data_IF_154644206149
#
_entry.id   IF_154644206149
#
_cell.length_a   1.000
_cell.length_b   1.000
_cell.length_c   1.000
_cell.angle_alpha   90.00
_cell.angle_beta   90.00
_cell.angle_gamma   90.00
#
_symmetry.space_group_name_H-M   'P 1'
#
loop_
_entity.id
_entity.type
_entity.pdbx_description
1 polymer ?
#
# COMPACT_ATOMS: atom_id res chain seq x y z
N UNK A 1 -0.17 -14.84 2.55
CA UNK A 1 -1.76 -14.68 1.97
C UNK A 1 -2.68 -15.43 2.93
N UNK A 2 -2.72 -16.85 2.72
CA UNK A 2 -3.61 -17.37 3.89
C UNK A 2 -4.05 -17.24 5.48
N UNK A 3 -2.86 -16.81 6.14
CA UNK A 3 -3.45 -16.55 7.20
C UNK A 3 -3.94 -15.08 7.37
N UNK A 4 -3.02 -13.91 6.41
CA UNK A 4 -3.83 -12.78 6.42
C UNK A 4 -5.44 -12.60 6.36
N UNK A 5 -5.59 -13.13 4.92
CA UNK A 5 -7.62 -13.77 4.75
C UNK A 5 -8.11 -14.05 5.71
N UNK A 6 -7.19 -14.93 6.16
CA UNK A 6 -8.25 -15.55 7.44
C UNK A 6 -8.93 -14.68 8.73
N UNK A 7 -7.11 -13.92 9.07
CA UNK A 7 -7.86 -12.67 9.68
C UNK A 7 -8.28 -11.51 9.66
N UNK A 8 -8.50 -11.12 8.30
CA UNK A 8 -8.99 -10.21 7.30
C UNK A 8 -11.14 -10.09 7.34
N UNK A 9 -11.09 -11.73 7.08
CA UNK A 9 -12.66 -11.70 7.49
C UNK A 9 -13.13 -12.06 9.09
N UNK A 10 -12.51 -11.68 9.99
CA UNK A 10 -12.85 -11.71 11.25
C UNK A 10 -13.27 -10.09 11.81
N UNK A 11 -12.07 -9.44 11.47
CA UNK A 11 -12.13 -7.86 11.56
C UNK A 11 -12.59 -6.67 9.91
N UNK A 12 -12.93 -6.95 9.30
CA UNK A 12 -12.65 -6.27 8.09
C UNK A 12 -12.79 -4.97 8.37
N UNK A 13 -11.47 -4.51 8.77
CA UNK A 13 -11.09 -3.06 9.18
C UNK A 13 -10.03 -2.68 8.03
N UNK A 14 -10.00 -1.60 7.75
CA UNK A 14 -8.94 -0.74 6.69
C UNK A 14 -7.57 -1.13 7.11
N UNK A 15 -7.23 -2.27 8.46
CA UNK A 15 -6.05 -2.50 8.33
C UNK A 15 -5.55 -3.76 8.26
N UNK A 16 -6.71 -4.45 8.44
CA UNK A 16 -6.44 -6.46 7.73
C UNK A 16 -6.90 -6.01 5.77
N UNK A 17 -7.83 -5.21 5.63
CA UNK A 17 -7.71 -4.92 4.68
C UNK A 17 -6.24 -4.86 3.82
N UNK A 18 -5.61 -3.98 4.24
CA UNK A 18 -4.42 -3.39 4.13
C UNK A 18 -3.02 -4.83 4.13
N UNK A 19 -3.27 -5.50 5.20
CA UNK A 19 -2.13 -6.47 5.62
C UNK A 19 -2.96 -7.84 4.39
N UNK A 20 -3.61 -7.86 3.82
CA UNK A 20 -4.17 -8.96 2.58
C UNK A 20 -3.22 -8.17 1.26
N UNK A 21 -3.76 -7.01 1.18
CA UNK A 21 -3.42 -6.02 0.26
C UNK A 21 -1.85 -6.46 0.24
N UNK A 22 -1.17 -5.90 0.87
CA UNK A 22 0.48 -6.42 0.90
C UNK A 22 1.00 -7.55 1.15
N UNK A 23 0.03 -8.56 1.81
CA UNK A 23 0.73 -9.92 1.06
C UNK A 23 0.36 -10.94 0.15
N UNK A 24 -0.78 -9.99 -0.60
CA UNK A 24 -0.91 -10.33 -1.90
C UNK A 24 0.06 -9.83 -2.56
N UNK A 25 0.59 -8.45 -2.74
CA UNK A 25 1.28 -7.81 -3.43
C UNK A 25 3.21 -8.65 -3.47
N UNK A 26 3.11 -8.84 -2.09
CA UNK A 26 4.44 -10.30 -1.92
C UNK A 26 4.28 -11.25 -3.09
N UNK A 27 3.18 -11.52 -2.83
CA UNK A 27 2.82 -13.13 -3.50
C UNK A 27 2.51 -12.98 -5.06
N UNK A 28 3.14 -11.52 -5.47
CA UNK A 28 2.94 -11.16 -7.15
C UNK A 28 1.08 -11.40 -7.52
N UNK A 29 0.57 -11.45 -6.68
CA UNK A 29 -1.13 -11.51 -6.95
C UNK A 29 -1.18 -10.34 -7.02
N UNK A 30 -1.37 -9.27 -7.95
CA UNK A 30 -1.22 -8.07 -8.30
C UNK A 30 -2.52 -7.39 -8.20
N UNK A 31 -3.81 -7.76 -9.17
CA UNK A 31 -5.07 -7.79 -9.11
C UNK A 31 -6.06 -8.18 -7.57
N UNK A 32 -5.47 -8.97 -6.87
CA UNK A 32 -5.89 -9.19 -5.48
C UNK A 32 -5.59 -7.99 -4.83
N UNK A 33 -4.47 -7.90 -5.07
CA UNK A 33 -3.63 -7.02 -4.06
C UNK A 33 -4.50 -5.46 -4.31
N UNK A 34 -4.73 -4.98 -5.39
CA UNK A 34 -5.20 -3.72 -6.11
C UNK A 34 -7.09 -3.42 -5.37
N UNK A 35 -7.67 -4.64 -5.25
CA UNK A 35 -8.88 -5.08 -4.69
C UNK A 35 -8.66 -4.49 -3.38
N UNK A 36 -7.99 -5.68 -2.51
CA UNK A 36 -7.50 -5.38 -1.43
C UNK A 36 -7.47 -3.88 -0.71
N UNK A 37 -6.39 -3.47 -1.27
CA UNK A 37 -6.22 -2.04 -1.03
C UNK A 37 -6.96 -0.78 -1.57
N UNK A 38 -8.10 -1.16 -2.09
CA UNK A 38 -8.83 0.10 -2.38
C UNK A 38 -10.26 -0.31 -1.36
N UNK A 39 -10.58 -1.60 -0.41
CA UNK A 39 -11.16 -1.33 1.15
C UNK A 39 -10.28 -0.84 1.86
N UNK A 40 -8.91 -0.64 2.04
CA UNK A 40 -8.03 -0.51 2.87
C UNK A 40 -8.33 1.28 2.64
N UNK A 41 -8.44 1.80 1.51
CA UNK A 41 -8.72 3.36 1.10
C UNK A 41 -9.80 3.52 2.03
N UNK A 42 -10.99 2.82 1.84
CA UNK A 42 -12.09 2.81 1.72
C UNK A 42 -12.67 4.19 2.43
N UNK A 43 -12.21 4.35 3.56
CA UNK A 43 -12.24 5.40 4.72
C UNK A 43 -11.59 7.13 4.77
N UNK A 44 -10.93 6.81 3.52
CA UNK A 44 -10.13 8.14 3.36
C UNK A 44 -8.84 8.20 4.81
N UNK A 45 -8.35 7.07 5.60
CA UNK A 45 -7.86 7.02 6.48
C UNK A 45 -6.19 7.99 5.83
N UNK A 46 -6.37 8.97 6.70
CA UNK A 46 -4.21 9.59 6.22
C UNK A 46 -3.82 8.74 7.14
N UNK A 47 -2.92 7.44 6.41
CA UNK A 47 -2.14 6.82 7.12
C UNK A 47 -0.32 6.58 5.94
N UNK A 48 0.23 7.03 6.35
CA UNK A 48 1.37 6.75 5.45
C UNK A 48 1.72 5.67 4.43
N UNK A 49 1.47 4.71 5.79
CA UNK A 49 2.05 3.38 5.57
C UNK A 49 0.90 3.04 4.54
N UNK A 50 -0.72 3.52 4.28
CA UNK A 50 -2.05 2.56 3.77
C UNK A 50 -1.33 3.76 2.21
N UNK A 51 -0.70 4.49 2.16
CA UNK A 51 -0.55 5.50 0.51
C UNK A 51 0.64 4.79 0.44
N UNK A 52 1.85 4.60 1.46
CA UNK A 52 3.11 3.68 0.41
C UNK A 52 2.50 2.17 -0.03
N UNK A 53 1.89 1.30 0.80
CA UNK A 53 1.33 0.41 0.08
C UNK A 53 0.49 0.59 -1.28
N UNK A 54 -0.15 1.18 -1.18
CA UNK A 54 -1.26 1.76 -2.64
C UNK A 54 -0.27 2.13 -3.78
N UNK A 55 1.20 3.03 -3.13
CA UNK A 55 1.92 3.27 -4.37
C UNK A 55 2.58 2.00 -5.00
N UNK A 56 3.33 1.42 -4.22
CA UNK A 56 3.85 0.02 -4.76
C UNK A 56 3.06 -0.80 -4.98
N UNK A 57 1.63 -0.93 -4.92
CA UNK A 57 0.83 -1.84 -5.44
C UNK A 57 0.19 -1.53 -6.74
N UNK A 58 0.06 -0.04 -7.20
CA UNK A 58 -0.30 0.78 -8.49
C UNK A 58 1.25 0.34 -9.19
N UNK A 59 2.55 0.88 -8.94
CA UNK A 59 3.50 0.62 -9.50
C UNK A 59 3.82 -0.69 -10.18
N UNK A 60 3.90 -1.66 -9.92
CA UNK A 60 3.61 -2.94 -9.89
C UNK A 60 2.36 -3.53 -10.99
N UNK A 61 1.37 -2.45 -10.99
CA UNK A 61 0.67 -3.23 -11.66
C UNK A 61 0.73 -2.03 -13.28
N UNK A 62 1.89 -1.34 -13.46
CA UNK A 62 2.29 -0.32 -14.48
C UNK A 62 1.49 0.98 -14.43
N UNK A 63 0.61 1.43 -13.52
CA UNK A 63 0.29 2.51 -13.07
C UNK A 63 1.12 3.48 -12.60
N UNK A 64 2.08 3.78 -12.75
CA UNK A 64 3.47 4.90 -12.62
C UNK A 64 2.65 5.94 -11.86
N UNK A 65 1.76 6.94 -12.90
CA UNK A 65 1.17 8.36 -12.44
C UNK A 65 0.55 8.19 -11.08
N UNK A 66 -0.46 7.03 -10.77
CA UNK A 66 -1.02 6.70 -9.32
C UNK A 66 0.10 6.30 -8.30
N UNK A 67 0.87 5.88 -8.80
CA UNK A 67 1.54 4.88 -7.84
C UNK A 67 2.45 6.41 -7.22
N UNK A 68 3.52 7.12 -7.86
CA UNK A 68 4.12 8.40 -7.41
C UNK A 68 2.95 9.80 -6.64
N UNK A 69 1.93 9.50 -6.93
CA UNK A 69 0.97 10.40 -6.00
C UNK A 69 1.10 10.14 -4.63
N UNK A 70 0.78 8.60 -4.76
CA UNK A 70 0.66 8.28 -3.60
C UNK A 70 1.56 7.95 -2.48
N UNK A 71 2.84 7.67 -3.43
CA UNK A 71 4.42 7.65 -3.01
C UNK A 71 4.67 9.16 -2.24
N UNK A 72 4.66 9.83 -3.19
CA UNK A 72 4.29 11.38 -2.55
C UNK A 72 3.17 11.57 -1.59
N UNK A 73 2.20 11.06 -1.25
CA UNK A 73 1.45 11.39 -0.15
C UNK A 73 1.90 10.92 1.08
N UNK A 74 2.69 9.63 0.98
CA UNK A 74 3.34 9.05 2.33
C UNK A 74 4.14 9.88 2.83
N UNK A 75 5.01 10.04 2.13
CA UNK A 75 6.10 10.75 2.84
C UNK A 75 5.61 12.43 3.26
N UNK A 76 4.73 13.41 2.14
CA UNK A 76 3.99 14.37 3.13
C UNK A 76 3.15 13.84 3.92
N UNK A 77 2.78 12.85 4.56
CA UNK A 77 1.99 12.24 5.83
C UNK A 77 3.57 12.17 6.87
N UNK A 78 3.85 11.32 6.36
CA UNK A 78 5.23 11.15 7.84
C UNK A 78 6.26 10.51 6.82
N UNK A 79 7.58 11.33 6.62
CA UNK A 79 8.60 10.50 6.11
C UNK A 79 9.87 9.69 6.86
N UNK A 80 9.05 9.18 7.92
CA UNK A 80 9.36 8.38 9.14
C UNK A 80 8.81 7.37 8.97
N UNK A 81 7.40 6.89 8.51
CA UNK A 81 6.69 6.25 8.78
C UNK A 81 7.26 4.15 9.10
N UNK A 82 8.36 4.13 8.32
CA UNK A 82 8.95 3.02 8.68
C UNK A 82 10.26 3.77 8.02
N UNK A 83 11.31 3.09 8.63
CA UNK A 83 12.77 3.45 8.24
C UNK A 83 13.07 2.71 6.62
N UNK A 84 12.60 1.63 6.63
CA UNK A 84 12.98 1.19 5.01
C UNK A 84 11.87 1.32 4.53
N UNK A 85 10.77 1.24 4.55
CA UNK A 85 9.87 1.47 3.43
C UNK A 85 9.92 3.44 2.91
N UNK A 86 10.46 4.22 3.99
CA UNK A 86 10.36 5.53 3.48
C UNK A 86 11.94 5.83 3.39
N UNK A 87 13.25 5.17 3.35
CA UNK A 87 13.63 5.33 2.26
C UNK A 87 13.75 4.67 1.08
N UNK A 88 13.27 3.72 0.64
CA UNK A 88 12.36 3.25 -0.79
C UNK A 88 11.41 4.49 -1.21
N UNK A 89 10.91 5.16 -0.37
CA UNK A 89 9.82 5.82 -1.19
C UNK A 89 10.35 7.21 -1.59
N UNK A 90 11.71 6.97 -1.09
CA UNK A 90 11.96 9.05 -1.48
C UNK A 90 13.05 8.24 -2.73
N UNK A 91 13.98 7.30 -2.80
CA UNK A 91 14.26 6.70 -3.94
C UNK A 91 13.76 6.46 -5.14
N UNK A 92 12.55 6.10 -4.92
CA UNK A 92 11.17 6.00 -5.98
C UNK A 92 10.51 7.66 -6.51
N UNK A 93 10.92 8.37 -5.80
CA UNK A 93 10.44 9.74 -6.42
C UNK A 93 11.58 10.62 -7.43
N UNK A 94 13.14 10.38 -6.77
CA UNK A 94 14.17 10.80 -6.85
C UNK A 94 14.84 10.36 -8.37
N UNK A 95 14.26 9.01 -8.64
CA UNK A 95 14.60 8.06 -10.03
C UNK A 95 13.52 8.54 -11.22
N UNK A 96 13.22 9.87 -10.95
CA UNK A 96 11.71 9.75 -12.48
C UNK A 96 12.41 11.28 -13.22
#
# INVERSE_FOLDING_TARGET
YKLAAKEYETRRDIYGADALAWTAFKANKISEAQTAMKDALRLGTQDAKLFYHAGMIARASGDETTASGFIKRALELNPQFDPRQSAIAETLLENR
#
